data_IF_609963537289
#
_entry.id   IF_609963537289
#
_cell.length_a   1.000
_cell.length_b   1.000
_cell.length_c   1.000
_cell.angle_alpha   90.00
_cell.angle_beta   90.00
_cell.angle_gamma   90.00
#
_symmetry.space_group_name_H-M   'P 1'
#
loop_
_entity.id
_entity.type
_entity.pdbx_description
1 polymer ?
#
# COMPACT_ATOMS: atom_id res chain seq x y z
N UNK A 1 11.53 -10.61 -1.90
CA UNK A 1 10.73 -10.86 -0.86
C UNK A 1 11.27 -10.12 0.26
N UNK A 2 10.89 -9.15 1.00
CA UNK A 2 10.61 -8.20 1.93
C UNK A 2 9.98 -9.44 3.13
N UNK A 3 10.16 -9.88 3.95
CA UNK A 3 9.54 -10.50 4.94
C UNK A 3 9.39 -9.96 6.29
N UNK A 4 8.54 -9.42 7.56
CA UNK A 4 8.56 -9.16 8.45
C UNK A 4 7.34 -10.44 9.26
N UNK A 5 8.30 -10.65 9.92
CA UNK A 5 7.51 -11.56 11.36
C UNK A 5 6.85 -11.17 12.35
N UNK A 6 5.82 -11.59 12.94
CA UNK A 6 5.00 -11.24 14.55
C UNK A 6 4.94 -9.25 14.54
N UNK A 7 5.07 -9.29 13.44
CA UNK A 7 4.65 -7.79 13.27
C UNK A 7 3.36 -7.03 13.30
N UNK A 8 3.30 -5.99 14.56
CA UNK A 8 1.63 -5.12 14.74
C UNK A 8 1.28 -4.53 13.33
N UNK A 9 0.62 -5.03 12.47
CA UNK A 9 -0.15 -3.86 11.23
C UNK A 9 -1.42 -4.04 11.42
N UNK A 10 -2.24 -2.90 10.38
CA UNK A 10 -3.49 -2.79 10.65
C UNK A 10 -3.81 -3.72 9.65
N UNK A 11 -4.73 -5.04 9.57
CA UNK A 11 -5.74 -5.56 8.91
C UNK A 11 -7.25 -5.54 8.63
N UNK A 12 -7.71 -6.05 7.57
CA UNK A 12 -9.61 -6.17 7.38
C UNK A 12 -9.56 -6.91 6.52
N UNK A 13 -10.66 -7.80 5.82
CA UNK A 13 -11.07 -8.54 5.34
C UNK A 13 -12.17 -7.74 4.50
N UNK A 14 -12.53 -7.75 3.27
CA UNK A 14 -13.75 -6.68 3.25
C UNK A 14 -14.76 -8.21 1.92
N UNK A 15 -15.96 -8.44 2.55
CA UNK A 15 -16.42 -9.13 1.94
C UNK A 15 -17.07 -8.73 0.66
N UNK A 16 -17.60 -7.37 0.54
CA UNK A 16 -17.59 -7.00 -0.87
C UNK A 16 -17.44 -7.11 -1.83
N UNK A 17 -15.88 -6.58 -1.63
CA UNK A 17 -14.83 -6.46 -2.54
C UNK A 17 -14.01 -8.14 -2.74
N UNK A 18 -14.37 -9.17 -1.90
CA UNK A 18 -13.84 -10.02 -2.23
C UNK A 18 -12.45 -10.18 -1.44
N UNK A 19 -11.55 -8.93 -0.56
CA UNK A 19 -10.16 -8.65 -0.96
C UNK A 19 -10.31 -8.87 0.72
N UNK A 20 -8.46 -9.27 0.76
CA UNK A 20 -7.73 -8.57 2.26
C UNK A 20 -6.62 -7.59 2.11
N UNK A 21 -6.85 -6.43 2.97
CA UNK A 21 -6.16 -5.48 3.13
C UNK A 21 -5.38 -5.42 4.24
N UNK A 22 -4.30 -4.76 3.89
CA UNK A 22 -3.05 -4.93 4.59
C UNK A 22 -2.71 -3.02 4.87
N UNK A 23 -1.90 -2.77 6.25
CA UNK A 23 -1.58 -1.94 6.09
C UNK A 23 -0.05 -1.32 6.98
N UNK A 24 0.83 -1.18 6.04
CA UNK A 24 1.97 -1.21 6.93
C UNK A 24 2.61 0.18 6.99
N UNK A 25 2.42 0.67 8.27
CA UNK A 25 3.46 1.95 8.51
C UNK A 25 4.37 2.14 7.66
N UNK A 26 5.29 3.57 7.00
CA UNK A 26 6.10 3.44 6.01
C UNK A 26 7.18 4.25 7.57
N UNK A 27 8.75 4.21 7.13
CA UNK A 27 9.57 4.96 8.05
C UNK A 27 9.05 6.63 8.29
N UNK A 28 9.61 7.20 9.44
CA UNK A 28 9.05 8.22 9.72
C UNK A 28 7.88 8.70 11.02
N UNK A 29 7.84 7.54 11.74
CA UNK A 29 6.53 7.84 12.67
C UNK A 29 5.42 7.82 12.44
N UNK A 30 5.19 6.70 11.47
CA UNK A 30 3.63 6.76 10.96
C UNK A 30 2.80 7.52 10.38
N UNK A 31 3.28 8.40 9.99
CA UNK A 31 2.67 9.66 9.49
C UNK A 31 2.45 8.91 7.76
N UNK A 32 3.14 8.02 6.88
CA UNK A 32 2.78 7.90 5.81
C UNK A 32 2.64 6.02 5.82
N UNK A 33 1.40 5.64 5.28
CA UNK A 33 1.51 4.15 5.39
C UNK A 33 1.53 3.51 3.93
N UNK A 34 1.63 2.13 3.91
CA UNK A 34 1.13 1.55 2.92
C UNK A 34 0.22 0.67 2.97
N UNK A 35 -1.35 0.98 2.22
CA UNK A 35 -2.02 -0.04 2.34
C UNK A 35 -2.12 -0.84 0.70
N UNK A 36 -1.87 -2.13 1.16
CA UNK A 36 -2.34 -3.05 0.04
C UNK A 36 -3.67 -3.92 0.25
N UNK A 37 -4.08 -3.93 -1.19
CA UNK A 37 -5.41 -4.28 -1.50
C UNK A 37 -4.77 -5.93 -2.10
N UNK A 38 -5.36 -7.21 -1.25
CA UNK A 38 -5.37 -8.26 -2.60
C UNK A 38 -6.12 -8.70 -2.33
N UNK A 39 -6.75 -9.18 -4.04
CA UNK A 39 -8.08 -10.17 -4.32
C UNK A 39 -7.55 -12.17 -3.14
N UNK A 40 -8.71 -12.12 -2.54
CA UNK A 40 -8.76 -13.33 -1.79
C UNK A 40 -8.68 -14.51 -3.57
N UNK A 41 -9.59 -14.35 -3.92
CA UNK A 41 -9.33 -15.32 -5.23
C UNK A 41 -8.64 -14.67 -6.48
N UNK A 42 -7.84 -15.74 -7.34
CA UNK A 42 -6.69 -15.08 -8.18
C UNK A 42 -7.69 -14.32 -9.33
N UNK A 43 -8.24 -14.58 -9.81
CA UNK A 43 -8.72 -13.66 -11.02
C UNK A 43 -9.95 -12.55 -10.98
N UNK A 44 -10.18 -12.32 -9.31
CA UNK A 44 -11.00 -11.30 -8.90
C UNK A 44 -10.81 -10.23 -8.73
N UNK A 45 -9.84 -9.66 -9.45
CA UNK A 45 -8.78 -8.62 -9.48
C UNK A 45 -9.61 -7.35 -10.80
N UNK A 46 -9.87 -7.73 -11.44
CA UNK A 46 -10.99 -6.64 -12.72
C UNK A 46 -12.51 -6.23 -11.58
N UNK A 47 -12.75 -7.52 -10.88
CA UNK A 47 -14.09 -6.83 -9.74
C UNK A 47 -13.53 -5.93 -8.60
N UNK A 48 -12.48 -5.87 -8.40
CA UNK A 48 -11.39 -5.63 -7.29
C UNK A 48 -11.62 -3.66 -7.64
N UNK A 49 -11.11 -3.36 -9.15
CA UNK A 49 -10.70 -2.60 -9.96
C UNK A 49 -11.99 -1.44 -10.22
N UNK A 50 -12.82 -2.44 -10.48
CA UNK A 50 -14.40 -1.67 -11.07
C UNK A 50 -15.17 -1.33 -10.33
N UNK A 51 -15.10 -2.04 -8.51
CA UNK A 51 -15.67 -1.38 -7.28
C UNK A 51 -15.13 -0.53 -6.35
N UNK A 52 -14.05 -0.52 -6.89
CA UNK A 52 -13.26 0.22 -5.32
C UNK A 52 -13.75 1.60 -5.48
N UNK A 53 -13.51 2.67 -5.00
CA UNK A 53 -13.79 3.94 -4.68
C UNK A 53 -13.25 4.62 -3.66
N UNK A 54 -13.10 5.98 -4.09
CA UNK A 54 -12.62 6.72 -2.76
C UNK A 54 -13.44 6.49 -1.70
N UNK A 55 -14.61 6.11 -1.28
CA UNK A 55 -15.39 6.23 0.21
C UNK A 55 -15.17 4.68 0.48
N UNK A 56 -14.57 3.75 -0.52
CA UNK A 56 -14.54 2.22 -0.33
C UNK A 56 -13.26 1.90 0.44
N UNK A 57 -12.28 3.26 0.28
CA UNK A 57 -10.81 2.83 0.32
C UNK A 57 -10.76 3.45 1.68
N UNK A 58 -11.49 4.75 2.12
CA UNK A 58 -11.71 5.88 3.24
C UNK A 58 -12.33 4.45 4.35
N UNK A 59 -13.51 3.51 3.85
CA UNK A 59 -14.25 2.71 4.84
C UNK A 59 -13.29 1.54 4.98
N UNK A 60 -12.41 0.82 3.97
CA UNK A 60 -10.97 -0.12 4.66
C UNK A 60 -10.22 0.38 5.48
N UNK A 61 -9.64 1.33 5.38
CA UNK A 61 -9.29 1.73 6.47
C UNK A 61 -9.47 2.36 7.86
N UNK A 62 -10.63 2.55 7.97
CA UNK A 62 -11.50 2.72 9.17
C UNK A 62 -12.08 1.55 10.02
N UNK A 63 -12.55 0.26 8.99
CA UNK A 63 -12.55 -0.53 9.95
C UNK A 63 -11.39 -1.81 9.93
N UNK A 64 -10.42 -1.02 9.79
CA UNK A 64 -8.73 -1.98 10.06
C UNK A 64 -8.57 -2.53 11.12
N UNK A 65 -8.17 -3.01 11.88
CA UNK A 65 -8.18 -3.70 13.01
C UNK A 65 -6.35 -4.11 13.01
N UNK A 66 -6.18 -3.81 14.18
CA UNK A 66 -4.40 -3.80 14.91
C UNK A 66 -4.07 -5.64 14.67
N UNK A 67 -3.57 -6.27 14.48
CA UNK A 67 -3.33 -7.63 14.63
C UNK A 67 -1.67 -8.36 14.08
N UNK A 68 -1.55 -9.28 15.19
CA UNK A 68 -0.23 -9.66 14.22
C UNK A 68 -0.14 -10.61 13.49
N UNK A 69 1.01 -10.15 12.56
CA UNK A 69 0.64 -10.81 11.02
C UNK A 69 2.50 -11.15 10.81
N UNK A 70 2.29 -12.20 9.76
CA UNK A 70 3.66 -12.30 9.11
C UNK A 70 3.43 -12.03 7.59
N UNK A 71 3.88 -11.01 7.07
CA UNK A 71 3.92 -10.19 6.03
C UNK A 71 5.04 -10.53 5.23
N UNK A 72 4.70 -10.81 4.26
CA UNK A 72 5.70 -11.35 2.28
C UNK A 72 5.39 -10.21 1.63
N UNK A 73 6.23 -9.40 1.21
CA UNK A 73 5.66 -8.39 0.30
C UNK A 73 7.06 -8.15 -0.84
N UNK A 74 6.43 -7.92 -2.06
CA UNK A 74 7.73 -8.23 -2.91
C UNK A 74 8.42 -6.53 -2.87
N UNK A 75 9.87 -6.65 -3.70
CA UNK A 75 10.18 -5.72 -3.75
C UNK A 75 9.71 -4.55 -4.39
N UNK A 76 8.81 -3.87 -4.14
CA UNK A 76 7.99 -2.98 -5.28
C UNK A 76 9.15 -1.96 -5.59
N UNK A 77 9.73 -2.35 -6.80
CA UNK A 77 10.65 -0.98 -7.45
C UNK A 77 9.41 -0.72 -8.99
N UNK A 78 8.39 0.35 -9.37
CA UNK A 78 7.95 0.84 -10.29
C UNK A 78 8.44 2.35 -10.96
N UNK A 79 8.90 1.99 -11.57
CA UNK A 79 9.07 3.16 -12.54
C UNK A 79 8.56 3.24 -13.77
N UNK A 80 7.37 3.97 -13.38
CA UNK A 80 6.24 4.55 -14.37
C UNK A 80 6.80 5.35 -15.46
N UNK A 81 7.04 5.35 -16.74
CA UNK A 81 7.90 5.77 -17.56
C UNK A 81 6.91 7.13 -18.23
N UNK A 82 6.61 8.20 -17.96
CA UNK A 82 6.21 9.39 -19.04
C UNK A 82 5.10 8.76 -19.09
N UNK A 83 4.21 8.90 -18.47
CA UNK A 83 2.73 8.38 -19.27
C UNK A 83 2.01 9.70 -20.01
N UNK A 84 1.78 10.31 -21.08
CA UNK A 84 1.15 11.19 -21.61
C UNK A 84 -0.31 11.32 -21.05
N UNK A 85 -0.97 11.99 -19.69
CA UNK A 85 -2.18 12.07 -19.18
C UNK A 85 -2.84 13.21 -20.38
N UNK A 86 -2.68 13.43 -21.12
CA UNK A 86 -4.16 14.41 -22.21
C UNK A 86 -4.81 13.45 -22.26
N UNK A 87 -4.78 12.27 -22.99
CA UNK A 87 -6.01 11.77 -23.49
C UNK A 87 -7.16 11.33 -22.22
N UNK A 88 -6.62 10.96 -21.33
CA UNK A 88 -7.03 10.94 -19.68
C UNK A 88 -7.37 12.31 -19.42
N UNK A 89 -7.21 13.01 -18.74
CA UNK A 89 -7.32 14.20 -18.88
C UNK A 89 -8.56 14.54 -19.76
N UNK A 90 -8.54 14.90 -21.34
CA UNK A 90 -9.41 15.10 -21.90
C UNK A 90 -11.10 14.46 -22.05
N UNK A 91 -11.09 13.48 -21.43
CA UNK A 91 -12.11 12.75 -21.09
C UNK A 91 -12.80 12.55 -19.86
N UNK A 92 -11.80 13.29 -18.76
CA UNK A 92 -12.36 14.17 -17.84
C UNK A 92 -13.09 15.01 -17.49
N UNK A 93 -12.65 15.55 -18.65
CA UNK A 93 -13.51 17.04 -18.83
C UNK A 93 -12.52 18.26 -19.06
N UNK A 94 -11.46 17.98 -18.92
CA UNK A 94 -10.34 18.93 -19.85
C UNK A 94 -10.19 19.05 -21.01
N UNK A 95 -10.76 18.71 -21.90
CA UNK A 95 -10.44 18.45 -23.74
C UNK A 95 -10.13 19.86 -24.12
N UNK A 96 -10.81 21.24 -23.50
CA UNK A 96 -10.56 22.61 -23.97
C UNK A 96 -9.05 22.98 -23.74
N UNK A 97 -8.33 22.24 -22.79
CA UNK A 97 -7.19 22.54 -22.69
C UNK A 97 -6.27 22.20 -23.40
N UNK A 98 -6.68 21.35 -24.20
CA UNK A 98 -5.55 20.56 -25.17
C UNK A 98 -5.95 20.93 -26.98
N UNK A 99 -7.30 22.18 -26.93
CA UNK A 99 -7.22 22.54 -28.46
C UNK A 99 -6.96 24.17 -28.46
N UNK A 100 -5.72 24.18 -29.59
CA UNK A 100 -6.03 25.37 -30.05
C UNK A 100 -7.18 26.26 -30.26
N UNK A 101 -6.76 27.82 -29.65
CA UNK A 101 -7.82 28.79 -29.69
C UNK A 101 -9.15 27.75 -29.08
N UNK A 102 -9.13 26.98 -28.28
CA UNK A 102 -10.50 26.90 -27.39
C UNK A 102 -10.03 26.92 -25.78
N UNK A 103 -8.47 26.29 -25.62
CA UNK A 103 -7.78 26.73 -23.86
C UNK A 103 -7.62 28.63 -23.79
N UNK A 104 -8.82 28.48 -23.05
CA UNK A 104 -8.72 29.74 -22.59
C UNK A 104 -7.68 30.19 -21.67
N UNK A 105 -6.17 30.38 -21.90
CA UNK A 105 -5.02 30.63 -20.60
C UNK A 105 -4.46 32.46 -20.35
N UNK A 106 -5.75 33.03 -21.27
CA UNK A 106 -5.71 34.21 -21.40
C UNK A 106 -4.36 35.39 -19.99
N UNK A 107 -4.79 34.70 -18.54
CA UNK A 107 -4.51 34.77 -17.49
C UNK A 107 -2.74 34.44 -17.58
N UNK A 108 -2.60 33.29 -18.30
CA UNK A 108 -0.75 33.05 -18.70
C UNK A 108 -0.51 34.01 -20.04
N UNK A 109 -1.14 33.81 -21.14
CA UNK A 109 -0.77 34.91 -21.97
C UNK A 109 -1.76 35.51 -22.85
N UNK A 110 -1.39 36.77 -23.25
CA UNK A 110 -2.27 37.41 -24.48
C UNK A 110 -2.57 36.66 -25.69
N UNK A 111 -1.55 35.67 -25.84
CA UNK A 111 -1.58 34.58 -27.32
C UNK A 111 -2.94 33.87 -27.42
N UNK A 112 -3.60 33.95 -28.28
CA UNK A 112 -5.02 33.19 -28.50
C UNK A 112 -5.01 32.21 -28.29
N UNK A 113 -3.64 31.41 -29.36
CA UNK A 113 -3.45 29.90 -29.50
C UNK A 113 -2.76 29.45 -28.42
N UNK A 114 -2.19 29.64 -27.20
CA UNK A 114 -1.66 28.86 -26.38
C UNK A 114 -2.72 27.74 -26.09
N UNK A 115 -2.38 26.93 -25.80
CA UNK A 115 -2.62 25.71 -24.98
C UNK A 115 -1.72 24.44 -24.98
N UNK A 116 -2.62 23.85 -23.94
CA UNK A 116 -0.99 22.91 -23.55
C UNK A 116 -1.14 21.60 -24.68
N UNK A 117 -0.09 21.34 -25.18
CA UNK A 117 0.29 20.20 -25.82
C UNK A 117 0.47 18.68 -25.36
N UNK A 118 1.01 18.81 -24.27
CA UNK A 118 0.78 17.39 -23.69
C UNK A 118 1.31 17.44 -21.93
N UNK A 119 0.86 16.55 -21.24
CA UNK A 119 0.72 16.56 -19.96
C UNK A 119 1.39 15.25 -19.62
N UNK A 120 3.03 15.38 -19.18
CA UNK A 120 3.86 13.77 -18.92
C UNK A 120 3.83 13.95 -17.41
N UNK A 121 3.16 12.75 -17.24
CA UNK A 121 3.27 12.42 -15.44
C UNK A 121 4.53 11.16 -15.16
N UNK A 122 5.34 11.71 -14.35
CA UNK A 122 6.44 10.60 -14.25
C UNK A 122 6.63 10.89 -12.85
N UNK A 123 5.96 9.73 -12.44
CA UNK A 123 6.46 8.83 -11.16
C UNK A 123 7.28 7.33 -10.57
N UNK A 124 8.25 7.53 -9.83
CA UNK A 124 9.10 6.19 -9.51
C UNK A 124 8.69 5.79 -7.89
N UNK A 125 8.43 4.56 -7.64
CA UNK A 125 8.54 4.13 -6.22
C UNK A 125 9.09 2.93 -5.70
N UNK A 126 10.06 3.37 -4.77
CA UNK A 126 10.84 2.04 -4.89
C UNK A 126 10.80 1.76 -3.16
N UNK A 127 10.50 0.91 -2.62
CA UNK A 127 9.57 0.65 -1.51
C UNK A 127 10.74 -0.93 -0.70
N UNK A 128 11.84 -0.20 -0.04
CA UNK A 128 12.89 -0.73 0.72
C UNK A 128 12.45 -1.44 1.58
N UNK A 129 13.06 -2.78 1.94
CA UNK A 129 12.74 -3.04 3.97
C UNK A 129 13.46 -2.09 4.73
N UNK A 130 12.30 -1.98 5.79
CA UNK A 130 13.36 -1.12 6.91
C UNK A 130 15.05 -1.63 6.88
N UNK A 131 16.20 -0.64 6.35
CA UNK A 131 17.03 -0.78 7.64
C UNK A 131 16.95 -1.41 8.87
N UNK A 132 16.80 -2.53 9.54
CA UNK A 132 16.46 -2.82 10.55
C UNK A 132 18.42 -2.56 10.57
N UNK A 133 18.92 -1.64 11.57
CA UNK A 133 20.44 -1.47 11.85
C UNK A 133 20.55 -3.10 12.40
N UNK A 134 21.35 -3.55 11.97
CA UNK A 134 21.69 -5.05 12.68
C UNK A 134 22.61 -4.84 13.74
N UNK A 135 21.90 -4.09 14.97
CA UNK A 135 22.71 -4.33 16.34
C UNK A 135 22.60 -5.12 16.27
N UNK A 136 23.83 -6.02 15.97
CA UNK A 136 24.02 -7.19 16.51
C UNK A 136 23.42 -7.96 17.51
N UNK A 137 22.42 -9.19 17.79
CA UNK A 137 22.36 -9.90 18.67
C UNK A 137 22.04 -11.37 17.65
N UNK A 138 22.66 -11.73 17.24
CA UNK A 138 22.38 -13.00 16.53
C UNK A 138 21.78 -13.80 17.77
N UNK A 139 20.93 -14.87 17.50
CA UNK A 139 20.83 -16.14 18.66
C UNK A 139 21.72 -17.09 18.94
N UNK A 140 22.54 -16.48 19.88
CA UNK A 140 23.31 -17.09 20.56
C UNK A 140 22.84 -18.00 20.99
N UNK A 141 22.89 -19.19 20.73
CA UNK A 141 22.81 -20.69 21.20
C UNK A 141 22.35 -20.71 23.23
N UNK A 142 21.44 -19.99 23.51
CA UNK A 142 22.14 -20.01 25.11
C UNK A 142 21.87 -21.79 25.25
N UNK A 143 22.53 -22.74 26.40
CA UNK A 143 23.15 -24.06 26.23
C UNK A 143 21.21 -24.42 27.26
N UNK A 144 20.77 -25.40 26.89
CA UNK A 144 19.56 -25.61 28.07
C UNK A 144 19.66 -25.46 29.56
N UNK A 145 18.60 -24.80 30.32
CA UNK A 145 18.98 -24.94 31.92
C UNK A 145 19.01 -26.13 32.36
N UNK A 146 19.56 -26.61 33.37
CA UNK A 146 19.42 -28.11 34.28
C UNK A 146 18.32 -27.44 34.78
N UNK A 147 17.72 -28.84 34.94
CA UNK A 147 16.08 -28.46 35.59
C UNK A 147 16.49 -28.62 37.18
N UNK A 148 15.98 -27.31 37.49
CA UNK A 148 16.14 -27.27 39.19
C UNK A 148 14.12 -27.53 39.59
N UNK A 149 14.02 -28.33 40.65
CA UNK A 149 12.81 -28.88 41.07
C UNK A 149 12.55 -27.32 41.87
N UNK A 150 11.50 -26.74 40.67
CA UNK A 150 10.45 -25.91 41.80
C UNK A 150 9.16 -25.77 41.40
N UNK A 151 7.94 -26.40 42.05
CA UNK A 151 6.79 -26.17 42.01
C UNK A 151 6.49 -25.51 40.51
N UNK A 152 6.06 -26.40 39.57
CA UNK A 152 5.29 -25.61 38.11
C UNK A 152 3.83 -24.91 38.95
N UNK A 153 3.97 -23.56 38.78
CA UNK A 153 2.76 -22.91 39.00
C UNK A 153 2.26 -23.31 37.12
N UNK A 154 0.94 -23.54 36.88
CA UNK A 154 0.63 -23.12 35.02
C UNK A 154 1.03 -22.13 35.24
N UNK A 155 2.13 -21.74 34.07
CA UNK A 155 2.16 -20.57 33.59
C UNK A 155 0.75 -20.25 32.78
N UNK A 156 0.32 -18.79 32.92
CA UNK A 156 -0.87 -18.66 32.56
C UNK A 156 -0.56 -18.26 30.79
N UNK A 157 -1.57 -19.65 30.13
CA UNK A 157 -0.90 -19.36 28.71
C UNK A 157 -2.81 -18.17 28.45
N UNK A 158 -2.20 -17.05 28.05
CA UNK A 158 -3.20 -16.48 27.87
C UNK A 158 -3.28 -16.87 26.50
N UNK A 159 -4.82 -16.36 25.71
CA UNK A 159 -5.39 -16.82 24.63
C UNK A 159 -3.94 -16.22 23.31
N UNK A 160 -3.27 -17.28 22.91
CA UNK A 160 -2.82 -16.96 21.60
C UNK A 160 -3.56 -16.61 20.73
N UNK A 161 -2.99 -15.21 20.61
CA UNK A 161 -3.28 -13.93 19.67
C UNK A 161 -3.06 -14.80 18.25
N UNK A 162 -4.12 -15.10 17.11
CA UNK A 162 -3.94 -15.78 15.94
C UNK A 162 -2.70 -15.39 15.04
N UNK A 163 -1.53 -15.67 15.11
CA UNK A 163 -1.06 -14.95 13.71
C UNK A 163 -1.27 -14.80 12.28
N UNK A 164 -1.84 -13.65 11.76
CA UNK A 164 -2.15 -13.91 10.30
C UNK A 164 -1.19 -14.34 9.40
N UNK A 165 -1.09 -14.96 8.46
CA UNK A 165 -0.14 -14.69 7.31
C UNK A 165 -0.47 -14.22 6.21
N UNK A 166 -0.33 -12.99 5.48
CA UNK A 166 0.01 -12.01 4.52
C UNK A 166 0.91 -12.18 3.84
N UNK A 167 0.54 -12.72 2.55
CA UNK A 167 1.35 -13.00 1.64
C UNK A 167 0.81 -12.63 0.30
N UNK A 168 1.75 -11.42 -0.14
CA UNK A 168 1.68 -10.62 -1.57
C UNK A 168 2.50 -11.45 -2.56
N UNK A 169 1.74 -12.92 -3.25
CA UNK A 169 2.39 -13.16 -4.13
C UNK A 169 1.49 -13.45 -5.09
N UNK A 170 0.51 -12.80 -5.32
CA UNK A 170 -0.35 -12.57 -6.44
C UNK A 170 -1.02 -10.76 -6.51
N UNK A 171 -1.59 -10.75 -7.74
CA UNK A 171 -2.02 -9.38 -8.13
C UNK A 171 -2.56 -8.67 -7.08
N UNK A 172 -2.17 -7.34 -6.43
CA UNK A 172 -2.74 -6.26 -5.93
C UNK A 172 -2.53 -4.97 -6.19
N UNK A 173 -3.44 -4.03 -5.41
CA UNK A 173 -3.66 -2.56 -5.41
C UNK A 173 -2.62 -2.00 -4.28
N UNK A 174 -2.04 -1.48 -4.45
CA UNK A 174 -1.12 -0.90 -3.86
C UNK A 174 -1.73 0.76 -3.47
N UNK A 175 -1.55 1.49 -2.09
CA UNK A 175 -1.74 2.61 -2.01
C UNK A 175 -0.69 3.37 -1.01
N UNK A 176 -0.17 4.48 -1.62
CA UNK A 176 0.70 5.31 -0.43
C UNK A 176 -0.10 6.75 0.26
N UNK A 177 -1.00 6.46 1.54
CA UNK A 177 -1.63 6.98 1.78
C UNK A 177 -0.91 8.08 3.00
N UNK A 178 -0.92 9.19 3.00
CA UNK A 178 -0.93 10.20 3.78
C UNK A 178 -1.85 9.93 5.08
N UNK A 179 -1.27 9.44 6.53
CA UNK A 179 -2.12 9.25 7.21
C UNK A 179 -2.84 10.84 8.86
N UNK A 180 -2.63 11.97 7.70
CA UNK A 180 -2.81 12.87 8.60
C UNK A 180 -3.69 13.54 8.01
N UNK A 181 -3.77 13.88 7.06
CA UNK A 181 -4.82 14.28 6.12
C UNK A 181 -5.51 13.30 5.54
N UNK A 182 -4.89 12.10 5.10
CA UNK A 182 -5.90 11.09 4.52
C UNK A 182 -5.89 10.78 3.26
N UNK A 183 -5.37 11.75 2.54
CA UNK A 183 -4.96 11.96 0.98
C UNK A 183 -4.11 10.34 0.55
N UNK A 184 -4.00 9.82 -0.69
CA UNK A 184 -3.49 9.07 -1.31
C UNK A 184 -2.71 9.81 -2.47
N UNK A 185 -1.64 9.91 -1.43
CA UNK A 185 -0.16 10.30 -2.30
C UNK A 185 0.65 9.67 -3.65
N UNK A 186 0.18 8.23 -3.99
CA UNK A 186 0.09 7.19 -4.70
C UNK A 186 -0.27 6.33 -5.13
N UNK A 187 -0.75 5.53 -6.11
CA UNK A 187 -1.65 4.22 -6.18
C UNK A 187 -1.33 3.36 -7.31
N UNK A 188 -0.98 2.24 -7.58
CA UNK A 188 -0.80 1.38 -8.54
C UNK A 188 -1.40 -0.21 -8.48
N UNK A 189 -0.80 -0.52 -9.55
CA UNK A 189 -1.08 -1.82 -9.68
C UNK A 189 0.00 -2.98 -9.75
N UNK A 190 0.22 -4.17 -8.96
CA UNK A 190 1.43 -5.34 -9.36
C UNK A 190 0.61 -6.23 -9.99
N UNK A 191 0.83 -6.36 -11.33
CA UNK A 191 0.44 -7.95 -11.76
C UNK A 191 1.36 -8.94 -11.15
N UNK A 192 2.38 -8.45 -11.38
CA UNK A 192 3.55 -9.64 -11.17
C UNK A 192 4.40 -9.60 -10.25
N UNK A 193 4.76 -9.94 -8.94
CA UNK A 193 4.95 -9.62 -7.50
C UNK A 193 6.27 -10.38 -7.47
#
# INVERSE_FOLDING_TARGET
MLEARWTRVRYARHDYLNCSAVEVPLAGGGLVSLLALTPNAHDDMGLLETRLSAQLISDILANMQVRRANIKLPRIKIEHSHENLTVALASMGLASLFGPGRAQLFDMSDVPWLHVTNVVHKSSLDIKAPRVASSGAGPAAAPPPKPSNRRREPAFVGPSEETIDVVLDRPFLYFVVDNVSGLVIAMGKVLNP
#
